data_IF_510287723617
#
_entry.id   IF_510287723617
#
_cell.length_a   1.000
_cell.length_b   1.000
_cell.length_c   1.000
_cell.angle_alpha   90.00
_cell.angle_beta   90.00
_cell.angle_gamma   90.00
#
_symmetry.space_group_name_H-M   'P 1'
#
loop_
_entity.id
_entity.type
_entity.pdbx_description
1 polymer ?
#
# COMPACT_ATOMS: atom_id res chain seq x y z
N UNK A 1 7.08 -0.46 -22.63
CA UNK A 1 6.08 -0.59 -21.32
C UNK A 1 6.18 1.04 -20.88
N UNK A 2 5.50 2.10 -21.09
CA UNK A 2 6.01 3.83 -21.14
C UNK A 2 5.30 4.18 -19.99
N UNK A 3 5.15 3.49 -18.87
CA UNK A 3 5.27 4.19 -17.72
C UNK A 3 6.44 4.51 -16.74
N UNK A 4 6.20 5.38 -15.64
CA UNK A 4 7.44 5.30 -14.98
C UNK A 4 6.89 5.91 -13.88
N UNK A 5 7.87 4.88 -12.12
CA UNK A 5 7.38 5.05 -10.76
C UNK A 5 8.64 6.25 -10.12
N UNK A 6 8.14 7.26 -9.75
CA UNK A 6 8.96 8.39 -9.02
C UNK A 6 8.62 8.29 -7.72
N UNK A 7 9.60 8.97 -6.96
CA UNK A 7 9.61 9.09 -5.80
C UNK A 7 9.52 10.56 -5.65
N UNK A 8 8.09 11.10 -4.77
CA UNK A 8 7.72 12.30 -4.70
C UNK A 8 8.43 12.68 -3.24
N UNK A 9 9.34 13.83 -2.89
CA UNK A 9 10.55 13.96 -1.96
C UNK A 9 9.66 15.64 -0.81
N UNK A 10 8.43 15.89 -1.92
CA UNK A 10 8.22 17.45 -1.34
C UNK A 10 6.63 17.26 -1.49
N UNK A 11 6.03 18.43 -0.88
CA UNK A 11 4.41 18.73 -1.45
C UNK A 11 3.67 17.29 -1.84
N UNK A 12 3.66 16.49 -0.62
CA UNK A 12 3.30 14.64 -1.02
C UNK A 12 1.48 15.02 -1.15
N UNK A 13 1.11 16.71 -0.39
CA UNK A 13 -0.70 16.72 -0.48
C UNK A 13 -0.90 16.80 -1.49
N UNK A 14 -0.06 17.33 -2.70
CA UNK A 14 -0.82 17.37 -3.63
C UNK A 14 -1.47 15.98 -4.51
N UNK A 15 -1.08 14.78 -3.71
CA UNK A 15 -1.58 13.66 -4.46
C UNK A 15 -2.87 13.44 -3.19
N UNK A 16 -3.35 14.04 -2.54
CA UNK A 16 -3.79 13.75 -1.47
C UNK A 16 -5.51 13.29 -2.01
N UNK A 17 -6.27 13.64 -3.08
CA UNK A 17 -7.64 13.23 -3.55
C UNK A 17 -7.01 11.76 -3.88
N UNK A 18 -5.86 10.86 -4.48
CA UNK A 18 -5.59 10.02 -4.94
C UNK A 18 -5.60 8.93 -3.54
N UNK A 19 -5.07 9.88 -2.48
CA UNK A 19 -4.39 8.92 -1.11
C UNK A 19 -5.64 8.98 -0.96
N UNK A 20 -6.99 9.16 -0.50
CA UNK A 20 -7.83 9.64 -0.21
C UNK A 20 -8.66 8.40 -0.29
N UNK A 21 -8.13 7.77 -1.33
CA UNK A 21 -9.24 6.38 -2.32
C UNK A 21 -8.43 5.20 -1.38
N UNK A 22 -7.37 5.51 -1.06
CA UNK A 22 -6.59 4.37 0.28
C UNK A 22 -7.16 4.52 1.38
N UNK A 23 -7.32 6.17 1.61
CA UNK A 23 -7.05 6.05 3.38
C UNK A 23 -8.42 7.04 3.13
N UNK A 24 -9.77 6.73 4.03
CA UNK A 24 -10.30 7.84 3.58
C UNK A 24 -10.43 9.01 4.29
N UNK A 25 -9.63 9.27 5.52
CA UNK A 25 -9.66 10.28 6.75
C UNK A 25 -7.83 10.61 6.46
N UNK A 26 -8.14 11.86 6.15
CA UNK A 26 -7.39 13.22 5.39
C UNK A 26 -6.28 13.04 6.99
N UNK A 27 -6.60 12.79 8.43
CA UNK A 27 -5.94 12.78 9.91
C UNK A 27 -5.50 11.70 10.07
N UNK A 28 -5.70 10.27 9.60
CA UNK A 28 -4.95 9.65 9.44
C UNK A 28 -4.26 9.32 7.84
N UNK A 29 -4.04 9.47 7.30
CA UNK A 29 -3.07 10.24 6.38
C UNK A 29 -1.85 10.76 6.91
N UNK A 30 -2.43 11.84 7.83
CA UNK A 30 -0.90 12.42 8.05
C UNK A 30 0.01 11.94 9.00
N UNK A 31 -0.83 10.92 9.37
CA UNK A 31 0.28 10.03 11.33
C UNK A 31 1.44 9.42 9.89
N UNK A 32 1.03 8.93 8.67
CA UNK A 32 2.49 8.73 8.02
C UNK A 32 2.72 9.61 6.68
N UNK A 33 2.39 10.65 5.84
CA UNK A 33 2.74 10.63 5.11
C UNK A 33 4.03 11.57 5.08
N UNK A 34 4.37 12.18 5.93
CA UNK A 34 5.70 12.79 6.02
C UNK A 34 6.80 12.03 6.17
N UNK A 35 6.75 11.05 7.03
CA UNK A 35 7.65 10.10 7.26
C UNK A 35 7.96 8.91 6.35
N UNK A 36 6.76 8.93 6.01
CA UNK A 36 6.75 7.54 4.67
C UNK A 36 7.59 8.00 3.83
N UNK A 37 7.81 6.99 2.27
CA UNK A 37 8.26 7.48 1.00
C UNK A 37 6.90 7.61 0.61
N UNK A 38 6.60 8.67 -0.17
CA UNK A 38 5.80 8.58 -1.68
C UNK A 38 5.88 8.18 -3.06
N UNK A 39 5.62 7.28 -3.63
CA UNK A 39 5.38 6.80 -4.91
C UNK A 39 4.05 6.92 -5.91
N UNK A 40 4.79 7.87 -7.14
CA UNK A 40 3.70 7.52 -7.93
C UNK A 40 3.73 7.20 -9.51
N UNK A 41 3.16 6.30 -9.59
CA UNK A 41 2.77 5.77 -11.12
C UNK A 41 2.44 6.53 -12.32
N UNK A 42 3.29 7.02 -13.17
CA UNK A 42 2.72 8.31 -14.46
C UNK A 42 2.83 7.40 -15.80
N UNK A 43 1.39 7.00 -16.19
CA UNK A 43 1.60 6.60 -17.31
C UNK A 43 0.65 7.12 -18.16
N UNK A 44 1.07 8.95 -18.75
CA UNK A 44 0.01 9.68 -19.67
C UNK A 44 -0.72 10.31 -18.66
N UNK A 45 -0.10 10.75 -17.64
CA UNK A 45 -0.70 11.30 -16.29
C UNK A 45 -0.59 9.68 -15.27
N UNK A 46 -0.92 10.66 -14.04
CA UNK A 46 -0.82 10.10 -12.78
C UNK A 46 -2.07 8.76 -12.47
N UNK A 47 -1.86 7.67 -12.42
CA UNK A 47 -2.21 6.16 -12.43
C UNK A 47 -2.33 5.48 -10.89
N UNK A 48 -1.73 5.79 -10.45
CA UNK A 48 -1.43 5.04 -9.23
C UNK A 48 -0.60 5.81 -7.87
N UNK A 49 -0.95 5.88 -6.50
CA UNK A 49 -0.25 6.62 -5.66
C UNK A 49 0.48 5.28 -4.78
N UNK A 50 1.54 5.41 -3.89
CA UNK A 50 1.93 3.99 -2.89
C UNK A 50 3.07 4.97 -1.52
N UNK A 51 2.63 4.34 -0.13
CA UNK A 51 3.11 5.18 0.45
C UNK A 51 4.18 3.90 0.84
N UNK A 52 5.40 3.78 1.72
CA UNK A 52 5.71 3.28 2.24
C UNK A 52 6.25 3.80 3.49
N UNK A 53 6.24 3.19 4.81
CA UNK A 53 7.11 3.65 5.98
C UNK A 53 7.89 2.64 6.66
N UNK A 54 8.85 3.19 7.06
CA UNK A 54 9.79 2.20 8.19
C UNK A 54 9.03 2.04 9.16
N UNK A 55 8.93 0.36 9.69
CA UNK A 55 7.71 0.75 11.21
C UNK A 55 8.98 -0.46 12.17
N UNK A 56 10.44 -0.79 11.75
CA UNK A 56 11.10 -1.48 12.16
C UNK A 56 12.31 -1.36 11.69
N UNK A 57 13.38 -1.77 12.64
CA UNK A 57 14.71 -2.30 11.65
C UNK A 57 14.58 -2.98 10.10
N UNK A 58 13.90 -3.70 10.16
CA UNK A 58 13.56 -5.09 9.06
C UNK A 58 12.54 -5.07 8.96
N UNK A 59 11.33 -4.06 9.15
CA UNK A 59 10.20 -4.34 8.66
C UNK A 59 9.91 -2.93 7.81
N UNK A 60 9.06 -2.92 7.08
CA UNK A 60 8.06 -1.29 6.35
C UNK A 60 6.60 -1.78 6.34
N UNK A 61 6.12 -0.82 5.78
CA UNK A 61 4.68 -1.22 5.73
C UNK A 61 4.28 -0.14 4.75
N UNK A 62 3.40 -1.05 3.87
CA UNK A 62 3.05 -0.28 2.50
C UNK A 62 1.56 0.09 3.36
N UNK A 63 1.45 1.38 3.43
CA UNK A 63 0.53 2.22 4.22
C UNK A 63 -0.73 2.91 3.61
N UNK A 64 -0.68 2.72 1.77
CA UNK A 64 -1.39 3.15 1.27
C UNK A 64 -1.09 2.77 -0.35
N UNK A 65 -2.20 2.57 -0.84
CA UNK A 65 -2.11 2.22 -2.38
C UNK A 65 -3.31 2.69 -3.32
N UNK A 66 -3.30 3.02 -3.57
CA UNK A 66 -4.20 3.53 -4.48
C UNK A 66 -4.61 3.77 -6.22
N UNK A 67 -5.63 3.53 -6.74
CA UNK A 67 -5.18 3.52 -8.32
C UNK A 67 -6.42 4.65 -8.40
N UNK A 68 -6.53 5.44 -9.57
CA UNK A 68 -7.16 6.43 -9.92
C UNK A 68 -8.38 5.41 -10.90
N UNK A 69 -9.74 6.14 -10.31
CA UNK A 69 -10.94 5.06 -10.83
C UNK A 69 -10.90 5.13 -12.21
N UNK A 70 -10.38 5.79 -13.11
CA UNK A 70 -10.82 5.55 -14.14
C UNK A 70 -9.53 4.51 -15.23
N UNK A 71 -8.99 4.45 -14.08
CA UNK A 71 -7.29 2.85 -14.21
C UNK A 71 -7.35 2.40 -14.02
N UNK A 72 -8.41 2.20 -13.09
CA UNK A 72 -8.19 0.47 -12.60
C UNK A 72 -8.90 -0.59 -13.33
N UNK A 73 -8.52 -1.81 -13.24
CA UNK A 73 -8.43 -3.00 -13.36
C UNK A 73 -6.97 -3.65 -14.88
N UNK A 74 -6.62 -2.19 -14.80
CA UNK A 74 -5.28 -1.96 -15.95
C UNK A 74 -4.31 -3.20 -15.20
N UNK A 75 -3.81 -3.31 -14.27
CA UNK A 75 -2.96 -3.64 -13.30
C UNK A 75 -1.31 -2.77 -13.15
N UNK A 76 -1.95 -1.75 -12.23
CA UNK A 76 -1.16 -0.26 -12.25
C UNK A 76 -0.70 -0.12 -10.59
N UNK A 77 -1.80 -1.28 -10.20
CA UNK A 77 -1.74 -1.60 -8.40
C UNK A 77 -0.79 -2.22 -8.37
N UNK A 78 -0.41 -3.97 -8.97
CA UNK A 78 0.38 -4.59 -9.06
C UNK A 78 1.42 -4.16 -9.71
N UNK A 79 1.74 -3.27 -10.70
CA UNK A 79 3.12 -3.49 -10.97
C UNK A 79 3.83 -2.20 -9.65
N UNK A 80 2.89 -1.16 -9.53
CA UNK A 80 3.71 -0.36 -8.48
C UNK A 80 3.40 -1.16 -7.12
N UNK A 81 2.72 -2.15 -6.72
CA UNK A 81 3.25 -2.95 -5.30
C UNK A 81 4.69 -3.71 -5.85
N UNK A 82 5.09 -4.68 -6.98
CA UNK A 82 6.19 -5.37 -7.65
C UNK A 82 7.24 -4.35 -7.36
N UNK A 83 7.04 -3.25 -7.69
CA UNK A 83 8.38 -2.66 -7.70
C UNK A 83 8.40 -1.84 -6.91
N UNK A 84 7.77 -1.69 -5.19
CA UNK A 84 7.91 -1.51 -4.11
C UNK A 84 8.60 -3.06 -3.21
N UNK A 85 7.92 -4.18 -3.44
CA UNK A 85 8.69 -4.98 -3.03
C UNK A 85 9.81 -5.45 -3.48
N UNK A 86 10.21 -4.99 -4.76
CA UNK A 86 11.77 -5.24 -5.42
C UNK A 86 12.32 -3.98 -4.54
N UNK A 87 12.08 -2.59 -4.56
CA UNK A 87 12.61 -1.94 -3.83
C UNK A 87 13.24 -2.05 -2.61
N UNK A 88 11.89 -2.48 -1.86
CA UNK A 88 12.44 -2.28 -0.38
C UNK A 88 12.91 -3.79 0.28
N UNK A 89 12.93 -4.40 -0.76
CA UNK A 89 13.13 -6.16 -0.06
C UNK A 89 15.16 -6.19 -0.38
N UNK A 90 15.75 -4.58 -0.81
CA UNK A 90 17.21 -4.61 -0.71
C UNK A 90 17.30 -4.47 0.90
N UNK A 91 16.53 -3.77 1.72
CA UNK A 91 16.97 -3.55 3.24
C UNK A 91 16.10 -4.03 4.49
N UNK A 92 14.88 -4.45 4.03
CA UNK A 92 14.34 -4.75 4.93
C UNK A 92 13.66 -6.64 4.29
N UNK A 93 13.47 -7.04 5.60
CA UNK A 93 13.22 -8.53 5.32
C UNK A 93 12.04 -8.87 5.00
N UNK A 94 11.06 -8.11 5.88
CA UNK A 94 9.79 -7.99 5.62
C UNK A 94 8.68 -6.10 5.38
N UNK A 95 7.52 -7.10 4.40
CA UNK A 95 6.97 -6.21 4.18
C UNK A 95 5.43 -6.02 4.51
N UNK A 96 4.64 -5.12 5.60
CA UNK A 96 3.57 -5.90 5.99
C UNK A 96 2.15 -4.76 5.08
N UNK A 97 1.08 -4.86 4.94
CA UNK A 97 -0.06 -4.07 4.73
C UNK A 97 -1.15 -4.35 5.42
N UNK A 98 -1.93 -3.65 5.75
CA UNK A 98 -3.10 -3.85 6.56
C UNK A 98 -4.15 -3.00 5.41
N UNK A 99 -5.56 -3.82 5.62
CA UNK A 99 -6.86 -3.22 5.21
C UNK A 99 -8.03 -3.47 5.71
N UNK A 100 -9.11 -3.30 5.39
CA UNK A 100 -10.36 -3.68 5.51
C UNK A 100 -10.96 -5.35 5.28
N UNK A 101 -11.60 -6.06 5.75
CA UNK A 101 -11.93 -7.31 5.35
C UNK A 101 -12.87 -7.37 4.38
N UNK A 102 -12.30 -7.35 3.19
CA UNK A 102 -12.90 -7.09 2.22
C UNK A 102 -12.47 -8.19 0.98
N UNK A 103 -13.15 -8.92 0.59
CA UNK A 103 -12.95 -10.13 -0.52
C UNK A 103 -11.06 -9.99 -1.06
N UNK A 104 -12.39 -8.83 -2.19
CA UNK A 104 -11.89 -8.64 -3.20
C UNK A 104 -10.10 -8.20 -3.12
N UNK A 105 -10.16 -7.23 -2.29
CA UNK A 105 -9.15 -6.57 -1.52
C UNK A 105 -7.44 -7.74 -1.02
N UNK A 106 -8.54 -8.41 -0.18
CA UNK A 106 -7.86 -9.25 0.57
C UNK A 106 -7.27 -10.23 -1.08
N UNK A 107 -8.07 -11.40 -1.66
CA UNK A 107 -7.44 -11.81 -2.78
C UNK A 107 -6.64 -11.01 -3.35
N UNK A 108 -6.55 -9.62 -3.69
CA UNK A 108 -5.83 -9.20 -4.48
C UNK A 108 -4.04 -9.04 -4.12
N UNK A 109 -3.93 -8.69 -2.36
CA UNK A 109 -2.91 -8.46 -1.62
C UNK A 109 -2.12 -9.92 -2.04
N UNK A 110 -2.91 -11.18 -1.52
CA UNK A 110 -2.68 -12.66 -1.88
C UNK A 110 -1.72 -13.05 -3.44
N UNK A 111 -2.62 -12.38 -4.38
CA UNK A 111 -1.70 -12.55 -5.66
C UNK A 111 -0.83 -11.52 -5.99
N UNK A 112 -0.64 -10.61 -5.33
CA UNK A 112 0.79 -10.33 -5.23
C UNK A 112 1.75 -10.94 -4.12
N UNK A 113 1.44 -11.80 -3.84
CA UNK A 113 2.56 -12.29 -2.81
C UNK A 113 2.57 -11.93 -1.18
N UNK A 114 0.83 -11.36 -0.47
CA UNK A 114 1.44 -11.47 0.84
C UNK A 114 0.61 -12.53 1.47
N UNK A 115 0.63 -13.26 2.33
CA UNK A 115 -0.04 -13.61 3.38
C UNK A 115 -0.72 -13.34 4.77
N UNK A 116 -1.81 -13.87 5.13
CA UNK A 116 -2.46 -13.54 6.15
C UNK A 116 -2.13 -13.56 7.23
N UNK A 117 -1.17 -12.05 8.40
CA UNK A 117 -0.74 -12.32 9.61
C UNK A 117 -1.72 -12.78 10.49
N UNK A 118 -2.58 -11.49 10.98
CA UNK A 118 -3.64 -11.07 12.26
C UNK A 118 -4.52 -9.88 11.63
N UNK A 119 -5.56 -10.38 12.46
CA UNK A 119 -6.29 -9.00 12.40
C UNK A 119 -6.22 -8.21 13.80
N UNK A 120 -6.42 -6.56 13.81
CA UNK A 120 -6.49 -5.63 14.61
C UNK A 120 -7.92 -5.35 14.79
N UNK A 121 -8.95 -5.99 15.89
CA UNK A 121 -9.95 -5.54 16.21
C UNK A 121 -10.30 -4.70 16.49
N UNK A 122 -11.64 -4.08 16.46
CA UNK A 122 -11.48 -2.41 16.43
C UNK A 122 -11.17 -1.36 15.66
N UNK A 123 -10.77 -2.12 14.45
CA UNK A 123 -9.45 -0.46 14.37
C UNK A 123 -9.66 0.48 13.75
N UNK A 124 -11.00 0.16 12.77
CA UNK A 124 -11.36 1.72 11.80
C UNK A 124 -12.76 2.38 13.23
N UNK A 125 -13.57 1.69 13.91
CA UNK A 125 -14.15 2.15 14.99
C UNK A 125 -13.34 2.76 16.00
N UNK A 126 -12.21 2.50 16.38
CA UNK A 126 -11.49 2.93 17.46
C UNK A 126 -10.47 4.32 16.74
N UNK A 127 -10.29 4.54 15.35
CA UNK A 127 -8.87 5.30 14.89
C UNK A 127 -9.76 6.60 13.75
N UNK A 128 -11.21 6.03 13.52
CA UNK A 128 -11.57 6.59 12.24
C UNK A 128 -12.93 7.60 12.91
N UNK A 129 -13.12 8.92 12.97
CA UNK A 129 -14.20 9.28 13.35
C UNK A 129 -15.41 9.28 12.80
N UNK A 130 -15.64 8.18 11.41
CA UNK A 130 -17.22 8.59 11.04
C UNK A 130 -16.81 6.51 10.52
N UNK A 131 -18.15 5.74 10.48
CA UNK A 131 -18.65 4.53 9.98
C UNK A 131 -16.95 4.74 8.35
N UNK A 132 -16.29 3.65 7.93
CA UNK A 132 -16.42 3.39 7.14
C UNK A 132 -16.83 2.60 6.49
N UNK A 133 -17.28 2.29 5.17
CA UNK A 133 -17.88 1.64 3.96
C UNK A 133 -17.11 1.48 2.62
N UNK A 134 -16.61 -0.21 2.35
CA UNK A 134 -15.83 -0.22 1.19
C UNK A 134 -16.56 -1.44 0.20
N UNK A 135 -16.95 -1.37 -0.37
CA UNK A 135 -18.06 -2.13 -1.42
C UNK A 135 -19.74 -2.50 -0.43
N UNK A 136 -19.88 -1.73 0.43
CA UNK A 136 -21.38 -2.19 1.13
C UNK A 136 -20.78 -2.58 2.17
N UNK A 137 -19.50 -2.64 2.92
CA UNK A 137 -19.42 -3.56 4.14
C UNK A 137 -18.58 -2.41 4.97
N UNK A 138 -19.11 -2.85 6.12
CA UNK A 138 -18.41 -1.47 7.32
C UNK A 138 -17.85 -2.09 8.11
N UNK A 139 -16.53 -1.48 7.70
CA UNK A 139 -15.11 -1.89 8.19
C UNK A 139 -15.05 -1.97 9.59
N UNK A 140 -14.75 -2.77 10.09
CA UNK A 140 -14.09 -2.47 11.96
C UNK A 140 -13.24 -2.98 12.28
N UNK A 141 -12.49 -4.01 11.55
CA UNK A 141 -11.29 -5.41 11.26
C UNK A 141 -10.02 -4.46 10.53
N UNK A 142 -9.11 -4.54 11.34
CA UNK A 142 -7.86 -3.93 9.97
C UNK A 142 -7.04 -5.57 9.80
N UNK A 143 -6.89 -5.97 9.23
CA UNK A 143 -6.41 -7.57 8.72
C UNK A 143 -5.12 -7.10 8.12
N UNK A 144 -4.29 -7.32 8.89
CA UNK A 144 -2.69 -7.66 8.52
C UNK A 144 -2.00 -8.52 7.49
N UNK A 145 -1.64 -8.48 6.54
CA UNK A 145 -0.78 -9.23 5.67
C UNK A 145 0.79 -8.99 5.72
N UNK A 146 1.13 -10.22 5.19
CA UNK A 146 2.67 -9.88 5.31
C UNK A 146 3.37 -10.44 3.97
N UNK A 147 4.61 -9.81 3.66
CA UNK A 147 5.36 -10.83 1.86
C UNK A 147 5.74 -12.36 2.81
N UNK A 148 5.84 -13.13 1.95
CA UNK A 148 6.21 -14.23 2.26
C UNK A 148 7.60 -14.16 1.99
N UNK A 149 8.25 -14.90 3.06
CA UNK A 149 9.84 -14.71 3.05
C UNK A 149 10.36 -15.25 1.94
N UNK A 150 10.21 -16.27 1.05
CA UNK A 150 10.35 -16.94 -0.17
C UNK A 150 10.60 -15.43 -1.08
N UNK A 151 9.42 -14.82 -1.28
CA UNK A 151 8.90 -13.77 -2.82
C UNK A 151 9.86 -12.48 -2.29
N UNK A 152 10.08 -11.84 -1.06
CA UNK A 152 10.76 -10.87 -0.45
C UNK A 152 12.19 -11.26 -0.37
N UNK A 153 12.64 -12.35 -0.10
CA UNK A 153 13.86 -12.49 -0.44
C UNK A 153 14.89 -12.80 -1.94
N UNK A 154 13.53 -13.68 -2.55
CA UNK A 154 14.00 -13.80 -4.28
C UNK A 154 14.36 -12.62 -4.77
N UNK A 155 13.35 -11.68 -4.51
CA UNK A 155 13.14 -10.26 -5.05
C UNK A 155 14.51 -9.20 -5.23
N UNK A 156 15.49 -10.00 -3.50
CA UNK A 156 16.67 -9.00 -2.81
C UNK A 156 17.44 -9.41 -3.48
N UNK A 157 17.40 -10.95 -3.96
CA UNK A 157 18.88 -11.62 -4.66
C UNK A 157 18.87 -11.52 -5.77
N UNK A 158 17.76 -11.31 -6.76
CA UNK A 158 17.82 -10.88 -7.91
C UNK A 158 18.55 -9.08 -8.17
N UNK A 159 17.88 -8.60 -7.76
CA UNK A 159 18.91 -7.15 -7.16
C UNK A 159 20.00 -7.28 -7.00
N UNK A 160 20.69 -7.59 -6.72
CA UNK A 160 22.08 -8.04 -5.95
C UNK A 160 23.00 -8.85 -7.27
N UNK A 161 22.50 -9.27 -7.98
CA UNK A 161 23.30 -9.86 -9.18
C UNK A 161 23.08 -9.34 -10.10
#
# INVERSE_FOLDING_TARGET
MDYHIIKISRNKKQYLDLLLLGDEQETMIDRYLERGDLFVLEDNGIKAVGVVTKEGPEICELKNIAVTPIAQRQGYGRKLINYLINHYSKEYTQMIVGTGDVPGVLAFYKSCGFEYSHCIKGFFTENYDHPIIDNGILLKEYDLFETQNKVFKRSGKESNN
#
